data_IF_828194600838
#
_entry.id   IF_828194600838
#
_cell.length_a   1.000
_cell.length_b   1.000
_cell.length_c   1.000
_cell.angle_alpha   90.00
_cell.angle_beta   90.00
_cell.angle_gamma   90.00
#
_symmetry.space_group_name_H-M   'P 1'
#
loop_
_entity.id
_entity.type
_entity.pdbx_description
1 polymer ?
#
# COMPACT_ATOMS: atom_id res chain seq x y z
N UNK A 1 37.38 44.30 -4.79
CA UNK A 1 35.67 43.94 -4.18
C UNK A 1 35.31 43.88 -4.57
N UNK A 2 34.48 45.16 -6.06
CA UNK A 2 33.55 44.83 -7.02
C UNK A 2 33.27 43.72 -7.32
N UNK A 3 34.37 43.06 -8.54
CA UNK A 3 34.51 41.64 -8.84
C UNK A 3 34.00 40.81 -8.31
N UNK A 4 34.09 40.77 -6.81
CA UNK A 4 33.69 39.42 -5.84
C UNK A 4 32.72 39.62 -5.25
N UNK A 5 32.37 40.60 -5.65
CA UNK A 5 30.52 40.91 -5.20
C UNK A 5 29.44 40.22 -6.46
N UNK A 6 29.79 40.82 -7.56
CA UNK A 6 29.36 40.58 -8.79
C UNK A 6 29.28 38.57 -8.97
N UNK A 7 30.42 38.31 -8.72
CA UNK A 7 30.55 36.43 -8.38
C UNK A 7 29.67 35.91 -7.77
N UNK A 8 29.77 36.16 -6.55
CA UNK A 8 29.19 35.88 -5.09
C UNK A 8 27.40 36.08 -5.66
N UNK A 9 26.92 37.30 -6.19
CA UNK A 9 25.69 37.51 -6.83
C UNK A 9 25.33 36.26 -7.93
N UNK A 10 26.18 36.53 -8.81
CA UNK A 10 26.30 35.24 -10.05
C UNK A 10 25.45 34.15 -9.89
N UNK A 11 26.34 33.41 -8.47
CA UNK A 11 26.49 31.84 -8.13
C UNK A 11 25.08 31.67 -7.24
N UNK A 12 24.28 32.53 -6.65
CA UNK A 12 23.34 32.81 -5.68
C UNK A 12 21.91 32.37 -7.02
N UNK A 13 22.01 33.23 -8.22
CA UNK A 13 20.92 32.83 -9.39
C UNK A 13 20.89 31.46 -9.92
N UNK A 14 21.85 30.99 -10.08
CA UNK A 14 21.65 29.37 -10.67
C UNK A 14 21.60 28.48 -9.38
N UNK A 15 21.57 29.11 -8.65
CA UNK A 15 21.20 27.73 -7.04
C UNK A 15 19.58 27.17 -7.32
N UNK A 16 18.92 28.53 -7.68
CA UNK A 16 17.29 28.51 -7.60
C UNK A 16 16.49 27.57 -7.80
N UNK A 17 17.23 26.91 -8.76
CA UNK A 17 16.27 25.77 -9.91
C UNK A 17 16.35 24.21 -10.04
N UNK A 18 16.30 23.90 -8.62
CA UNK A 18 16.46 22.16 -8.05
C UNK A 18 14.95 22.01 -8.03
N UNK A 19 14.87 20.88 -8.99
CA UNK A 19 13.39 20.32 -9.33
C UNK A 19 13.14 18.90 -8.16
N UNK A 20 11.90 19.59 -7.35
CA UNK A 20 11.14 18.48 -6.31
C UNK A 20 10.93 17.41 -7.00
N UNK A 21 11.55 16.10 -6.90
CA UNK A 21 10.88 15.18 -7.04
C UNK A 21 10.52 14.35 -6.60
N UNK A 22 8.94 14.01 -6.79
CA UNK A 22 8.00 13.14 -5.83
C UNK A 22 8.06 12.18 -5.88
N UNK A 23 8.87 10.99 -5.06
CA UNK A 23 8.97 9.93 -4.86
C UNK A 23 7.82 9.26 -5.06
N UNK A 24 6.89 8.65 -5.57
CA UNK A 24 5.62 8.25 -5.66
C UNK A 24 6.22 6.50 -5.24
N UNK A 25 5.84 6.24 -3.80
CA UNK A 25 5.69 4.41 -3.47
C UNK A 25 4.55 3.83 -3.80
N UNK A 26 4.31 3.39 -4.86
CA UNK A 26 2.90 2.63 -5.28
C UNK A 26 2.79 1.45 -3.69
N UNK A 27 2.30 2.19 -3.41
CA UNK A 27 1.45 0.97 -2.34
C UNK A 27 0.68 0.21 -2.78
N UNK A 28 0.81 -0.80 -3.54
CA UNK A 28 -0.08 -2.17 -3.83
C UNK A 28 -0.91 -2.62 -2.59
N UNK A 29 -2.37 -2.25 -2.35
CA UNK A 29 -3.18 -2.71 -1.54
C UNK A 29 -3.66 -3.90 -1.84
N UNK A 30 -2.98 -5.16 -2.04
CA UNK A 30 -3.59 -6.28 -2.16
C UNK A 30 -4.60 -6.67 -1.45
N UNK A 31 -5.68 -6.52 -1.99
CA UNK A 31 -6.65 -7.12 -1.06
C UNK A 31 -6.97 -8.18 -0.23
N UNK A 32 -6.59 -8.08 0.79
CA UNK A 32 -6.27 -9.13 2.03
C UNK A 32 -7.83 -9.79 2.37
N UNK A 33 -7.39 -10.98 1.25
CA UNK A 33 -8.57 -12.15 1.38
C UNK A 33 -9.08 -12.55 2.71
N UNK A 34 -10.05 -11.63 3.53
CA UNK A 34 -9.87 -12.06 5.21
C UNK A 34 -10.91 -13.49 5.74
N UNK A 35 -9.21 -14.47 5.16
CA UNK A 35 -9.92 -15.68 5.56
C UNK A 35 -10.63 -15.71 6.88
N UNK A 36 -11.74 -15.85 7.41
CA UNK A 36 -12.14 -16.36 8.38
C UNK A 36 -11.11 -17.97 8.68
N UNK A 37 -10.45 -17.50 9.98
CA UNK A 37 -9.68 -18.81 10.45
C UNK A 37 -9.90 -20.10 10.35
N UNK A 38 -11.17 -20.17 9.95
CA UNK A 38 -11.62 -21.71 10.94
C UNK A 38 -10.94 -23.46 10.09
N UNK A 39 -10.68 -22.73 8.61
CA UNK A 39 -11.11 -23.87 6.92
C UNK A 39 -12.19 -24.68 6.97
N UNK A 40 -12.43 -25.15 6.00
CA UNK A 40 -13.79 -25.85 5.50
C UNK A 40 -13.64 -27.01 6.65
N UNK A 41 -14.92 -27.90 7.11
CA UNK A 41 -15.52 -28.57 7.36
C UNK A 41 -14.75 -30.09 6.80
N UNK A 42 -14.77 -30.88 7.35
CA UNK A 42 -14.19 -31.93 6.61
C UNK A 42 -14.86 -32.74 5.94
N UNK A 43 -16.75 -32.53 6.39
CA UNK A 43 -17.52 -32.72 5.78
C UNK A 43 -18.13 -32.39 4.73
N UNK A 44 -17.50 -31.22 4.13
CA UNK A 44 -17.68 -30.47 2.96
C UNK A 44 -18.26 -31.54 1.78
N UNK A 45 -18.82 -31.41 1.27
CA UNK A 45 -19.49 -31.73 -0.05
C UNK A 45 -17.97 -31.13 -0.89
N UNK A 46 -18.14 -32.37 -2.20
CA UNK A 46 -17.05 -31.71 -3.27
C UNK A 46 -17.48 -30.91 -3.94
N UNK A 47 -16.16 -29.81 -3.84
CA UNK A 47 -15.85 -28.60 -4.54
C UNK A 47 -17.10 -27.41 -3.88
N UNK A 48 -17.34 -27.49 -2.61
CA UNK A 48 -17.37 -26.62 -1.41
C UNK A 48 -16.99 -26.84 -0.05
N UNK A 49 -16.44 -25.55 0.13
CA UNK A 49 -16.15 -25.42 1.42
C UNK A 49 -17.59 -25.01 2.70
N UNK A 50 -17.90 -25.83 3.55
CA UNK A 50 -19.31 -25.05 4.05
C UNK A 50 -17.94 -25.03 5.74
N UNK A 51 -18.46 -23.68 6.54
CA UNK A 51 -18.04 -23.16 7.78
C UNK A 51 -19.23 -22.99 8.64
N UNK A 52 -19.65 -23.16 9.87
CA UNK A 52 -20.20 -23.14 10.94
C UNK A 52 -20.09 -22.51 11.50
N UNK A 53 -20.94 -20.84 11.50
CA UNK A 53 -20.93 -19.63 12.04
C UNK A 53 -21.80 -20.36 13.44
N UNK A 54 -20.00 -19.98 14.63
CA UNK A 54 -20.55 -20.12 16.03
C UNK A 54 -21.45 -19.49 16.93
N UNK A 55 -21.77 -18.03 15.64
CA UNK A 55 -22.32 -17.20 16.33
C UNK A 55 -23.73 -16.67 16.34
N UNK A 56 -24.00 -17.39 15.06
CA UNK A 56 -25.44 -17.66 14.34
C UNK A 56 -25.69 -18.91 14.66
N UNK A 57 -25.19 -19.85 15.14
CA UNK A 57 -25.21 -21.56 14.39
C UNK A 57 -25.95 -21.96 13.37
N UNK A 58 -25.26 -21.49 12.10
CA UNK A 58 -25.58 -21.32 10.78
C UNK A 58 -24.55 -21.77 9.86
N UNK A 59 -24.92 -23.39 9.22
CA UNK A 59 -23.98 -23.45 8.01
C UNK A 59 -24.17 -22.56 6.71
N UNK A 60 -22.85 -21.87 6.82
CA UNK A 60 -23.00 -21.29 5.20
C UNK A 60 -21.74 -22.04 4.13
N UNK A 61 -21.95 -22.13 2.97
CA UNK A 61 -21.17 -23.02 2.08
C UNK A 61 -20.58 -21.89 1.17
N UNK A 62 -19.30 -22.47 0.30
CA UNK A 62 -18.72 -21.36 -0.50
C UNK A 62 -18.45 -22.31 -1.45
#
# INVERSE_FOLDING_TARGET
>A
MRIFAIAILGLFVLAGNIPAYAHQVSVTVEPQKVEHGGGCRKSSPPGQCCHMDNSTGSVHCH
#
